data_IF_799229035150
#
_entry.id   IF_799229035150
#
_cell.length_a   1.000
_cell.length_b   1.000
_cell.length_c   1.000
_cell.angle_alpha   90.00
_cell.angle_beta   90.00
_cell.angle_gamma   90.00
#
_symmetry.space_group_name_H-M   'P 1'
#
loop_
_entity.id
_entity.type
_entity.pdbx_description
1 polymer ?
#
# COMPACT_ATOMS: atom_id res chain seq x y z
N UNK A 1 12.97 -0.97 21.88
CA UNK A 1 13.89 0.05 20.76
C UNK A 1 14.54 -1.00 20.08
N UNK A 2 14.95 -1.96 20.07
CA UNK A 2 15.92 -3.09 19.28
C UNK A 2 15.17 -3.82 18.22
N UNK A 3 14.04 -4.35 18.64
CA UNK A 3 13.38 -4.80 17.90
C UNK A 3 12.80 -3.71 16.56
N UNK A 4 12.41 -2.67 16.86
CA UNK A 4 11.83 -1.56 15.88
C UNK A 4 13.38 -1.39 15.00
N UNK A 5 14.51 -1.41 15.46
CA UNK A 5 15.90 -1.07 14.50
C UNK A 5 15.83 -2.33 13.60
N UNK A 6 16.32 -3.76 14.37
CA UNK A 6 15.65 -4.52 13.83
C UNK A 6 15.15 -4.48 12.12
N UNK A 7 13.61 -4.38 12.28
CA UNK A 7 12.72 -4.72 11.19
C UNK A 7 12.62 -3.39 10.62
N UNK A 8 13.23 -2.37 11.02
CA UNK A 8 13.79 -1.07 10.11
C UNK A 8 15.05 -1.60 9.15
N UNK A 9 16.04 -2.51 9.80
CA UNK A 9 17.41 -2.49 8.92
C UNK A 9 16.53 -3.68 8.10
N UNK A 10 16.05 -4.80 8.32
CA UNK A 10 15.66 -5.70 6.82
C UNK A 10 14.80 -5.03 6.02
N UNK A 11 14.11 -4.30 6.51
CA UNK A 11 13.24 -3.46 5.13
C UNK A 11 14.28 -2.67 4.23
N UNK A 12 15.11 -1.83 4.89
CA UNK A 12 16.23 -0.87 4.33
C UNK A 12 16.86 -1.60 3.52
N UNK A 13 17.56 -2.38 3.90
CA UNK A 13 18.75 -3.59 3.22
C UNK A 13 17.89 -4.18 2.09
N UNK A 14 16.96 -4.90 1.97
CA UNK A 14 16.08 -5.43 0.82
C UNK A 14 15.77 -4.38 0.13
N UNK A 15 15.42 -3.28 0.03
CA UNK A 15 15.05 -1.75 -0.23
C UNK A 15 15.88 -1.36 -0.75
N UNK A 16 17.38 -1.66 -0.73
CA UNK A 16 18.75 -0.78 -0.86
C UNK A 16 19.06 -1.80 -1.99
N UNK A 17 18.73 -3.13 -1.61
CA UNK A 17 19.45 -4.25 -3.07
C UNK A 17 18.10 -5.44 -3.64
N UNK A 18 17.19 -4.96 -4.28
CA UNK A 18 15.96 -5.83 -4.29
C UNK A 18 16.32 -6.91 -4.98
N UNK A 19 17.37 -7.13 -5.76
CA UNK A 19 17.74 -7.69 -6.78
C UNK A 19 16.75 -7.93 -8.24
N UNK A 20 16.49 -6.68 -8.39
CA UNK A 20 14.79 -7.09 -9.52
C UNK A 20 15.45 -5.65 -10.47
N UNK A 21 14.60 -5.11 -11.46
CA UNK A 21 14.84 -3.58 -12.37
C UNK A 21 14.27 -2.78 -11.59
N UNK A 22 13.11 -2.82 -10.83
CA UNK A 22 12.82 -1.48 -9.98
C UNK A 22 13.61 -0.89 -8.97
N UNK A 23 13.58 0.00 -8.95
CA UNK A 23 14.67 0.60 -7.93
C UNK A 23 13.27 1.58 -6.98
N UNK A 24 13.89 1.89 -6.02
CA UNK A 24 13.04 2.57 -5.18
C UNK A 24 13.52 3.75 -4.36
N UNK A 25 12.73 4.33 -3.49
CA UNK A 25 13.47 5.65 -2.72
C UNK A 25 13.16 4.97 -1.06
N UNK A 26 13.94 5.65 -0.08
CA UNK A 26 13.83 5.47 1.32
C UNK A 26 12.12 5.14 1.67
N UNK A 27 12.26 3.66 2.50
CA UNK A 27 11.54 3.04 2.71
C UNK A 27 10.29 3.82 3.95
N UNK A 28 8.63 3.87 4.07
CA UNK A 28 8.39 4.75 5.30
C UNK A 28 8.30 3.31 6.33
N UNK A 29 7.97 3.17 7.14
CA UNK A 29 7.25 2.06 8.34
C UNK A 29 7.17 2.81 9.53
N UNK A 30 5.81 2.42 9.74
CA UNK A 30 5.03 2.79 10.90
C UNK A 30 4.52 1.39 11.44
N UNK A 31 4.35 1.76 12.82
CA UNK A 31 3.46 1.04 13.84
C UNK A 31 2.65 1.11 14.61
N UNK A 32 1.03 0.45 14.24
CA UNK A 32 0.30 0.61 15.05
C UNK A 32 -0.32 -0.66 16.22
N UNK A 33 -1.04 -0.20 17.56
CA UNK A 33 -1.65 -1.01 18.39
C UNK A 33 -2.49 -1.96 17.58
N UNK A 34 -2.23 -2.73 17.58
CA UNK A 34 -3.30 -4.21 17.07
C UNK A 34 -5.08 -3.47 17.76
N UNK A 35 -4.97 -3.17 19.10
CA UNK A 35 -6.43 -2.69 19.60
C UNK A 35 -6.60 -1.10 19.38
N UNK A 36 -5.99 -0.71 18.33
CA UNK A 36 -6.72 1.07 17.82
C UNK A 36 -7.55 0.82 17.50
N UNK A 37 -8.68 1.66 18.21
CA UNK A 37 -10.18 1.67 18.01
C UNK A 37 -10.24 1.74 16.12
N UNK A 38 -9.74 2.56 15.45
CA UNK A 38 -9.62 2.99 13.90
C UNK A 38 -10.02 1.69 13.43
N UNK A 39 -9.95 0.69 13.40
CA UNK A 39 -9.50 -0.88 13.03
C UNK A 39 -11.66 -1.24 13.03
N UNK A 40 -12.07 -1.07 14.16
CA UNK A 40 -13.42 -1.41 14.11
C UNK A 40 -14.21 0.08 13.64
N UNK A 41 -13.75 1.33 13.47
CA UNK A 41 -13.98 2.50 12.45
C UNK A 41 -14.05 1.93 10.63
N UNK A 42 -13.36 1.49 10.50
CA UNK A 42 -12.37 1.21 9.54
C UNK A 42 -13.49 -0.39 9.17
N UNK A 43 -13.67 -0.92 10.15
CA UNK A 43 -14.66 -2.20 9.55
C UNK A 43 -16.14 -1.73 9.08
N UNK A 44 -16.59 -0.63 10.21
CA UNK A 44 -18.14 -0.26 10.14
C UNK A 44 -18.06 0.51 9.14
N UNK A 45 -17.18 0.76 8.00
CA UNK A 45 -17.21 1.81 6.77
C UNK A 45 -17.23 0.46 5.55
N UNK A 46 -16.19 0.20 5.64
CA UNK A 46 -15.61 -1.17 4.23
C UNK A 46 -16.67 -2.48 4.59
N UNK A 47 -16.96 -2.74 5.32
CA UNK A 47 -18.22 -4.15 5.97
C UNK A 47 -17.11 -4.81 6.78
N UNK A 48 -18.03 -6.15 7.17
CA UNK A 48 -17.54 -7.10 7.79
C UNK A 48 -16.91 -8.16 7.30
N UNK A 49 -16.29 -8.07 6.05
CA UNK A 49 -15.31 -8.93 5.27
C UNK A 49 -13.91 -8.24 5.65
N UNK A 50 -14.04 -7.40 6.20
CA UNK A 50 -12.51 -6.63 6.65
C UNK A 50 -12.13 -7.45 8.09
N UNK A 51 -10.74 -7.68 8.01
CA UNK A 51 -10.85 -8.08 9.15
C UNK A 51 -10.03 -7.55 10.39
N UNK A 52 -9.97 -7.47 11.23
CA UNK A 52 -9.60 -6.73 12.71
C UNK A 52 -8.22 -7.36 12.87
N UNK A 53 -7.57 -6.63 13.45
CA UNK A 53 -5.78 -7.44 13.60
C UNK A 53 -6.07 -8.71 14.59
N UNK A 54 -6.84 -8.61 15.32
CA UNK A 54 -7.65 -9.78 16.41
C UNK A 54 -7.85 -10.70 15.45
N UNK A 55 -9.02 -10.79 14.63
CA UNK A 55 -9.27 -11.83 14.01
C UNK A 55 -8.37 -12.43 13.35
N UNK A 56 -7.41 -12.12 12.70
CA UNK A 56 -6.66 -12.55 11.35
C UNK A 56 -5.31 -13.57 12.33
N UNK A 57 -4.71 -12.62 13.62
CA UNK A 57 -3.89 -13.37 14.56
C UNK A 57 -4.26 -12.41 16.13
N UNK A 58 -4.90 -13.60 16.95
CA UNK A 58 -5.57 -13.48 18.31
C UNK A 58 -4.19 -12.45 19.26
N UNK A 59 -3.28 -12.99 18.86
CA UNK A 59 -1.75 -12.74 20.15
C UNK A 59 -1.88 -11.23 19.23
N UNK A 60 -2.15 -10.50 18.25
CA UNK A 60 -1.26 -9.47 17.61
C UNK A 60 -1.11 -8.52 18.81
N UNK A 61 -0.63 -7.71 18.67
CA UNK A 61 -0.35 -6.60 19.73
C UNK A 61 0.29 -5.22 18.53
N UNK A 62 1.20 -5.32 17.64
CA UNK A 62 1.86 -4.91 16.86
C UNK A 62 0.94 -4.79 15.68
N UNK A 63 0.50 -3.78 14.44
CA UNK A 63 0.67 -3.97 13.00
C UNK A 63 1.52 -3.20 12.42
N UNK A 64 2.70 -3.90 12.39
CA UNK A 64 3.71 -3.08 11.35
C UNK A 64 3.09 -2.76 9.82
N UNK A 65 3.06 -1.46 9.44
CA UNK A 65 3.57 -1.50 8.04
C UNK A 65 4.37 -0.54 7.51
N UNK A 66 4.82 -0.84 6.41
CA UNK A 66 6.13 -0.11 5.62
C UNK A 66 5.52 0.06 3.71
N UNK A 67 5.99 0.83 3.62
CA UNK A 67 5.83 1.35 2.37
C UNK A 67 6.69 1.66 1.09
N UNK A 68 6.72 1.37 0.22
CA UNK A 68 7.68 0.75 -0.68
C UNK A 68 7.63 1.83 -1.98
N UNK A 69 8.11 3.47 -1.77
CA UNK A 69 8.14 4.31 -2.76
C UNK A 69 8.72 4.16 -3.66
N UNK A 70 8.26 3.58 -5.24
CA UNK A 70 9.21 3.94 -6.24
C UNK A 70 9.89 4.71 -6.58
N UNK A 71 10.87 5.02 -7.47
CA UNK A 71 12.26 6.06 -7.82
C UNK A 71 10.97 6.95 -8.73
N UNK A 72 11.90 7.95 -9.11
CA UNK A 72 11.48 9.01 -9.39
C UNK A 72 11.23 8.96 -10.92
N UNK A 73 11.85 8.44 -11.62
CA UNK A 73 11.73 7.71 -12.99
C UNK A 73 11.01 7.17 -13.46
N UNK A 74 10.89 6.38 -13.00
CA UNK A 74 9.55 5.55 -13.19
C UNK A 74 8.12 6.16 -13.27
N UNK A 75 8.18 6.52 -11.63
CA UNK A 75 6.82 7.78 -11.73
C UNK A 75 6.84 8.95 -13.20
N UNK A 76 7.91 9.27 -13.40
CA UNK A 76 7.60 10.08 -14.61
C UNK A 76 7.91 9.81 -15.78
N UNK A 77 8.24 8.54 -16.20
CA UNK A 77 7.87 7.68 -16.97
C UNK A 77 6.21 6.92 -17.48
N UNK A 78 5.81 6.83 -16.12
CA UNK A 78 4.28 6.38 -16.09
C UNK A 78 3.36 7.83 -16.10
N UNK A 79 4.16 8.65 -15.63
CA UNK A 79 3.45 10.04 -16.04
C UNK A 79 3.10 10.84 -17.24
N UNK A 80 4.37 10.47 -18.52
CA UNK A 80 4.73 10.79 -19.81
C UNK A 80 3.99 10.51 -20.42
N UNK A 81 3.63 8.58 -20.26
CA UNK A 81 2.89 8.39 -21.10
C UNK A 81 1.35 8.81 -21.15
N UNK A 82 0.37 8.13 -22.20
CA UNK A 82 -1.15 8.33 -21.87
C UNK A 82 -1.72 6.72 -20.90
N UNK A 83 -0.96 5.70 -21.60
CA UNK A 83 -1.36 4.63 -21.03
C UNK A 83 -0.43 3.99 -20.47
N UNK A 84 -0.65 3.06 -19.55
CA UNK A 84 0.40 2.07 -18.64
C UNK A 84 1.71 1.81 -18.88
N UNK A 85 2.94 2.37 -18.74
CA UNK A 85 4.09 1.71 -19.23
C UNK A 85 4.29 0.29 -18.55
N UNK A 86 5.27 -0.27 -19.51
CA UNK A 86 5.67 -1.55 -18.94
C UNK A 86 6.31 -1.93 -17.73
N UNK A 87 7.21 -1.25 -17.66
CA UNK A 87 7.66 -0.90 -16.34
C UNK A 87 7.00 -0.90 -15.23
N UNK A 88 6.49 0.14 -15.21
CA UNK A 88 5.18 0.26 -14.20
C UNK A 88 4.56 -1.33 -13.64
N UNK A 89 3.99 -1.80 -14.68
CA UNK A 89 3.38 -3.28 -14.50
C UNK A 89 4.48 -3.94 -14.10
N UNK A 90 5.65 -4.24 -14.49
CA UNK A 90 6.66 -4.73 -13.82
C UNK A 90 6.66 -4.43 -12.63
N UNK A 91 7.26 -3.52 -12.39
CA UNK A 91 7.40 -3.05 -10.96
C UNK A 91 6.14 -3.47 -9.97
N UNK A 92 4.73 -3.38 -10.26
CA UNK A 92 3.84 -3.69 -9.50
C UNK A 92 4.38 -5.60 -8.78
N UNK A 93 4.37 -6.34 -9.96
CA UNK A 93 5.07 -8.02 -9.70
C UNK A 93 6.24 -7.83 -8.70
N UNK A 94 7.50 -7.29 -8.99
CA UNK A 94 8.44 -7.12 -8.53
C UNK A 94 8.21 -6.80 -6.96
N UNK A 95 7.26 -5.64 -7.00
CA UNK A 95 7.93 -4.78 -5.31
C UNK A 95 6.82 -6.43 -4.51
N UNK A 96 5.95 -6.57 -4.93
CA UNK A 96 4.80 -7.62 -4.07
C UNK A 96 5.83 -8.81 -4.05
N UNK A 97 6.45 -9.63 -4.74
CA UNK A 97 7.51 -10.54 -4.18
C UNK A 97 8.22 -9.76 -3.75
N UNK A 98 8.67 -8.56 -3.78
CA UNK A 98 10.06 -8.21 -2.38
C UNK A 98 9.43 -8.20 -1.18
N UNK A 99 7.74 -7.47 -1.45
CA UNK A 99 7.28 -7.00 0.23
C UNK A 99 7.18 -8.96 0.83
N UNK A 100 7.14 -9.49 -0.11
CA UNK A 100 7.02 -11.01 0.65
C UNK A 100 7.63 -12.06 1.47
N UNK A 101 9.41 -11.28 0.49
CA UNK A 101 10.47 -11.77 1.01
C UNK A 101 10.87 -11.06 2.43
N UNK A 102 10.80 -9.40 2.23
CA UNK A 102 10.58 -8.99 3.65
C UNK A 102 10.42 -9.54 4.80
N UNK A 103 8.47 -9.53 4.25
CA UNK A 103 7.40 -10.38 5.15
C UNK A 103 8.43 -11.61 6.19
N UNK A 104 9.19 -12.40 4.90
CA UNK A 104 9.39 -13.97 5.53
C UNK A 104 10.30 -13.64 6.39
N UNK A 105 11.95 -13.10 5.89
CA UNK A 105 12.64 -12.56 6.33
C UNK A 105 12.62 -11.81 7.99
N UNK A 106 11.58 -11.06 8.16
CA UNK A 106 11.37 -10.35 9.13
C UNK A 106 10.40 -11.30 10.50
N UNK A 107 9.76 -12.29 9.65
CA UNK A 107 8.96 -13.60 10.69
C UNK A 107 9.72 -14.40 10.73
N UNK A 108 11.27 -14.73 10.45
CA UNK A 108 11.83 -16.19 10.54
C UNK A 108 13.29 -15.25 11.35
N UNK A 109 13.72 -13.62 11.65
CA UNK A 109 14.25 -13.17 12.64
C UNK A 109 13.15 -12.81 13.74
N UNK A 110 12.46 -13.04 14.16
CA UNK A 110 11.54 -12.63 14.90
C UNK A 110 11.03 -14.19 16.04
N UNK A 111 10.70 -14.63 15.03
CA UNK A 111 10.91 -16.55 15.46
C UNK A 111 12.11 -16.89 16.19
N UNK A 112 13.14 -16.52 15.66
CA UNK A 112 14.43 -16.73 16.63
C UNK A 112 14.50 -15.93 18.06
N UNK A 113 13.35 -14.79 18.47
CA UNK A 113 13.35 -14.14 19.64
C UNK A 113 12.03 -14.60 20.22
N UNK A 114 11.48 -15.31 19.55
CA UNK A 114 10.08 -16.02 20.23
C UNK A 114 8.93 -15.53 19.93
N UNK A 115 9.18 -14.42 18.61
CA UNK A 115 8.22 -13.31 18.77
C UNK A 115 7.33 -14.09 17.43
N UNK A 116 5.96 -14.48 17.64
CA UNK A 116 5.29 -14.72 16.83
C UNK A 116 4.77 -13.50 15.56
N UNK A 117 4.61 -14.11 14.20
CA UNK A 117 4.33 -13.03 13.35
C UNK A 117 3.25 -13.69 13.16
N UNK A 118 2.36 -12.78 11.72
CA UNK A 118 1.78 -13.15 10.83
C UNK A 118 1.19 -12.40 9.57
N UNK A 119 1.57 -12.47 8.26
CA UNK A 119 1.42 -12.20 7.34
C UNK A 119 -0.26 -12.10 7.21
N UNK A 120 -1.49 -11.08 6.90
CA UNK A 120 -2.86 -10.83 6.71
C UNK A 120 -2.93 -11.42 5.87
N UNK A 121 -3.87 -12.54 5.36
CA UNK A 121 -4.35 -12.94 3.60
C UNK A 121 -5.38 -11.60 2.86
N UNK A 122 -4.74 -11.39 2.13
CA UNK A 122 -5.73 -10.39 1.09
C UNK A 122 -6.01 -10.88 -0.22
N UNK A 123 -7.07 -12.30 0.52
CA UNK A 123 -7.53 -12.97 -1.04
C UNK A 123 -8.57 -11.76 -1.60
N UNK A 124 -8.04 -11.66 -2.92
CA UNK A 124 -9.36 -11.21 -4.29
C UNK A 124 -9.57 -12.16 -5.12
N UNK A 125 -10.78 -12.18 -4.99
CA UNK A 125 -11.99 -13.51 -6.08
C UNK A 125 -12.42 -12.21 -6.47
N UNK A 126 -12.50 -11.83 -7.54
CA UNK A 126 -13.64 -10.86 -8.39
C UNK A 126 -15.08 -11.95 -8.43
N UNK A 127 -14.19 -13.03 -9.01
CA UNK A 127 -15.55 -13.97 -9.67
C UNK A 127 -16.75 -14.30 -8.28
N UNK A 128 -16.29 -14.75 -6.85
CA UNK A 128 -16.83 -14.80 -6.00
C UNK A 128 -17.40 -13.85 -4.96
N UNK A 129 -16.37 -12.67 -4.62
CA UNK A 129 -16.32 -12.06 -3.54
C UNK A 129 -16.28 -10.53 -4.13
N UNK A 130 -16.45 -10.28 -5.23
CA UNK A 130 -16.58 -9.21 -6.43
C UNK A 130 -14.90 -8.06 -5.41
N UNK A 131 -15.37 -7.09 -5.08
CA UNK A 131 -14.10 -5.93 -4.80
C UNK A 131 -13.52 -6.34 -3.80
N UNK A 132 -14.11 -7.30 -2.38
CA UNK A 132 -13.88 -7.44 -1.29
C UNK A 132 -12.97 -7.49 -1.33
N UNK A 133 -11.71 -7.59 -0.23
CA UNK A 133 -10.33 -7.65 0.26
C UNK A 133 -10.38 -8.21 1.81
N UNK A 134 -10.29 -9.19 2.36
CA UNK A 134 -10.26 -9.04 4.06
C UNK A 134 -9.07 -8.62 4.55
N UNK A 135 -8.07 -8.20 3.70
CA UNK A 135 -7.42 -7.00 4.58
C UNK A 135 -6.69 -5.88 3.78
N UNK A 136 -6.91 -4.73 4.40
CA UNK A 136 -6.30 -3.50 3.33
C UNK A 136 -4.71 -3.09 4.19
N UNK A 137 -3.67 -3.36 3.01
CA UNK A 137 -2.59 -2.62 3.53
C UNK A 137 -2.71 -1.39 3.59
N UNK A 138 -3.32 -0.20 2.95
CA UNK A 138 -3.31 1.33 3.10
C UNK A 138 -4.29 1.13 4.23
N UNK A 139 -5.22 0.70 4.79
CA UNK A 139 -6.34 0.90 5.61
C UNK A 139 -4.80 0.51 6.80
N UNK A 140 -4.05 -0.40 7.42
CA UNK A 140 -3.20 -0.92 7.60
C UNK A 140 -1.99 0.21 8.16
N UNK A 141 -1.65 0.70 6.97
CA UNK A 141 -0.66 2.12 6.97
C UNK A 141 -0.88 3.15 7.37
N UNK A 142 -2.79 3.49 7.46
CA UNK A 142 -3.45 4.79 7.77
C UNK A 142 -3.12 4.46 9.58
N UNK A 143 -4.06 3.26 9.91
CA UNK A 143 -3.85 2.99 11.28
C UNK A 143 -2.23 3.38 11.89
N UNK A 144 -1.17 2.81 10.99
CA UNK A 144 0.10 3.25 11.47
C UNK A 144 0.61 4.48 11.12
N UNK A 145 -0.12 5.29 11.13
CA UNK A 145 -0.13 6.79 10.78
C UNK A 145 0.85 7.02 9.46
N UNK A 146 1.05 6.05 8.47
CA UNK A 146 2.05 6.63 7.52
C UNK A 146 0.81 7.78 6.75
N UNK A 147 0.23 8.05 6.38
CA UNK A 147 -0.41 8.99 5.96
C UNK A 147 -2.00 9.51 5.63
N UNK A 148 -2.72 10.02 4.58
CA UNK A 148 -3.91 10.22 4.81
C UNK A 148 -4.45 9.51 3.75
N UNK A 149 -6.39 9.30 3.29
CA UNK A 149 -6.55 8.95 2.00
C UNK A 149 -6.80 10.39 0.75
N UNK A 150 -6.13 10.12 -0.08
CA UNK A 150 -6.45 11.00 -1.23
C UNK A 150 -7.74 10.55 -1.94
N UNK A 151 -8.11 11.10 -3.15
CA UNK A 151 -9.04 11.41 -3.95
C UNK A 151 -8.77 10.27 -4.85
N UNK A 152 -7.56 10.10 -5.23
CA UNK A 152 -7.40 8.51 -5.95
C UNK A 152 -7.69 7.64 -5.57
N UNK A 153 -7.97 7.39 -3.72
CA UNK A 153 -7.88 6.05 -2.96
C UNK A 153 -6.83 5.78 -2.64
N UNK A 154 -5.68 6.44 -2.92
CA UNK A 154 -4.59 6.01 -2.39
C UNK A 154 -4.28 6.32 -1.08
N UNK A 155 -3.22 5.89 -0.38
CA UNK A 155 -2.49 6.60 1.12
C UNK A 155 -1.79 7.44 0.47
N UNK A 156 -1.29 8.68 0.59
CA UNK A 156 -0.47 9.46 0.29
C UNK A 156 0.45 9.76 1.65
N UNK A 157 1.57 9.28 1.75
CA UNK A 157 2.25 9.35 2.67
C UNK A 157 3.49 11.23 2.88
N UNK A 158 4.25 10.81 3.41
CA UNK A 158 5.62 11.48 3.48
C UNK A 158 6.07 11.69 2.93
N UNK A 159 6.36 10.08 1.50
CA UNK A 159 6.84 10.00 0.87
C UNK A 159 6.29 10.22 -0.83
N UNK A 160 4.73 10.24 -0.74
CA UNK A 160 3.79 10.65 -1.78
C UNK A 160 3.15 9.59 -1.89
N UNK A 161 2.50 9.02 -2.56
CA UNK A 161 1.52 7.70 -3.22
C UNK A 161 1.94 6.85 -4.22
N UNK A 162 3.09 7.04 -4.93
CA UNK A 162 3.72 6.27 -5.89
C UNK A 162 4.41 4.86 -5.22
N UNK A 163 4.19 3.69 -5.03
CA UNK A 163 4.80 2.67 -4.32
C UNK A 163 3.90 1.69 -4.21
N UNK A 164 4.50 1.09 -2.98
CA UNK A 164 3.13 -0.62 -2.22
C UNK A 164 3.44 -0.71 -1.10
N UNK A 165 2.63 -1.18 -0.38
CA UNK A 165 2.90 -1.39 1.32
C UNK A 165 2.40 -2.72 1.37
N UNK A 166 3.53 -3.17 2.12
CA UNK A 166 3.27 -4.25 3.54
C UNK A 166 2.75 -4.56 4.81
N UNK A 167 2.43 -5.19 4.96
CA UNK A 167 2.10 -5.65 6.52
C UNK A 167 2.11 -6.95 6.85
N UNK A 168 2.79 -6.89 8.60
CA UNK A 168 2.87 -7.95 9.31
C UNK A 168 2.26 -7.62 10.48
N UNK A 169 1.76 -8.17 11.13
CA UNK A 169 0.96 -8.52 12.28
C UNK A 169 2.22 -9.57 13.37
N UNK A 170 2.27 -8.59 14.63
CA UNK A 170 3.52 -9.04 15.31
C UNK A 170 2.66 -9.34 17.25
N UNK A 171 3.23 -10.08 18.08
CA UNK A 171 2.89 -10.45 19.03
C UNK A 171 3.99 -9.82 20.32
N UNK A 172 4.51 -8.87 19.22
CA UNK A 172 5.59 -7.84 20.51
C UNK A 172 5.08 -6.66 20.33
N UNK A 173 4.97 -5.60 21.30
CA UNK A 173 4.46 -4.59 21.34
C UNK A 173 5.69 -3.17 20.91
N UNK A 174 5.51 -2.65 20.08
CA UNK A 174 6.29 -1.77 19.95
C UNK A 174 4.96 -0.05 19.52
N UNK A 175 5.35 0.75 20.40
CA UNK A 175 4.86 1.94 20.72
C UNK A 175 4.43 2.50 18.95
N UNK A 176 3.05 2.33 19.05
CA UNK A 176 2.58 3.28 17.67
C UNK A 176 3.08 4.54 17.01
N UNK A 177 2.85 5.16 16.18
CA UNK A 177 2.77 6.42 15.40
C UNK A 177 2.06 7.05 15.78
N UNK A 178 1.70 8.72 15.97
CA UNK A 178 1.04 9.24 15.56
C UNK A 178 0.49 8.88 14.11
N UNK A 179 -0.87 9.22 14.12
CA UNK A 179 -1.55 9.79 12.78
C UNK A 179 -0.97 11.38 12.43
N UNK A 180 -1.03 11.46 11.09
CA UNK A 180 -1.22 12.51 10.50
C UNK A 180 -2.25 13.50 10.92
N UNK A 181 -2.32 14.46 11.37
CA UNK A 181 -3.00 15.79 12.29
C UNK A 181 -3.66 16.72 10.61
N UNK A 182 -3.04 16.79 9.59
CA UNK A 182 -3.26 17.07 8.56
C UNK A 182 -3.31 16.43 7.08
N UNK A 183 -4.23 16.87 6.32
CA UNK A 183 -4.55 15.76 5.19
C UNK A 183 -3.45 16.10 3.72
N UNK A 184 -3.10 15.24 3.57
CA UNK A 184 -1.99 15.43 2.55
C UNK A 184 -2.72 15.33 0.86
N UNK A 185 -3.83 15.01 0.52
CA UNK A 185 -4.62 15.27 -0.42
C UNK A 185 -4.98 16.67 -0.59
N UNK A 186 -4.03 17.33 -1.32
CA UNK A 186 -4.27 19.16 -1.94
C UNK A 186 -5.78 19.51 -2.09
N UNK A 187 -6.99 18.47 -2.73
CA UNK A 187 -8.24 18.56 -2.41
C UNK A 187 -9.32 18.64 -1.52
N UNK A 188 -8.43 17.33 -0.79
CA UNK A 188 -9.25 17.14 1.06
C UNK A 188 -8.73 18.77 1.63
N UNK A 189 -7.27 19.23 1.40
CA UNK A 189 -7.03 20.56 2.28
C UNK A 189 -7.73 21.46 1.76
N UNK A 190 -9.00 21.26 0.82
CA UNK A 190 -9.62 22.59 -0.17
C UNK A 190 -8.77 23.66 -0.94
N UNK A 191 -7.70 22.55 -1.58
CA UNK A 191 -7.01 23.58 -2.60
C UNK A 191 -7.96 23.06 -3.72
N UNK A 192 -7.17 23.70 -5.36
CA UNK A 192 -7.96 23.10 -6.68
C UNK A 192 -6.71 21.84 -7.10
N UNK A 193 -7.18 20.44 -7.19
CA UNK A 193 -6.48 19.50 -7.43
C UNK A 193 -7.45 18.29 -8.05
N UNK A 194 -7.68 18.03 -9.16
CA UNK A 194 -8.16 16.95 -9.27
C UNK A 194 -7.76 15.72 -10.56
N UNK A 195 -6.08 16.16 -10.94
CA UNK A 195 -5.20 15.32 -11.54
C UNK A 195 -5.43 13.83 -11.36
N UNK A 196 -5.49 13.49 -10.88
CA UNK A 196 -5.90 11.94 -10.47
C UNK A 196 -6.94 11.56 -11.50
N UNK A 197 -8.90 12.21 -10.82
CA UNK A 197 -9.67 12.00 -11.78
C UNK A 197 -9.26 12.30 -13.45
N UNK A 198 -8.53 13.44 -13.55
CA UNK A 198 -8.52 14.12 -14.96
C UNK A 198 -7.99 12.77 -15.94
N UNK A 199 -7.11 12.46 -15.49
CA UNK A 199 -5.87 11.37 -15.65
C UNK A 199 -6.50 9.53 -15.82
N UNK A 200 -7.55 9.63 -14.76
CA UNK A 200 -7.86 8.13 -15.07
C UNK A 200 -8.69 8.02 -16.53
N UNK A 201 -7.50 6.79 -17.26
CA UNK A 201 -7.99 6.33 -18.61
C UNK A 201 -8.82 5.47 -18.87
N UNK A 202 -9.34 5.14 -17.45
CA UNK A 202 -10.74 4.13 -17.72
C UNK A 202 -11.77 5.19 -17.41
N UNK A 203 -11.71 6.11 -16.93
CA UNK A 203 -13.39 7.27 -16.27
C UNK A 203 -14.15 6.52 -15.09
N UNK A 204 -12.99 5.71 -14.30
CA UNK A 204 -13.34 5.18 -13.13
C UNK A 204 -13.76 5.96 -11.97
N UNK A 205 -13.07 6.78 -11.69
CA UNK A 205 -12.45 8.03 -10.68
C UNK A 205 -13.06 8.89 -10.41
N UNK A 206 -13.70 9.37 -9.66
CA UNK A 206 -14.61 10.71 -9.08
C UNK A 206 -14.19 11.29 -7.46
N UNK A 207 -14.54 12.30 -7.73
CA UNK A 207 -14.59 12.96 -6.21
C UNK A 207 -15.44 12.08 -5.19
N UNK A 208 -16.28 11.35 -5.76
CA UNK A 208 -17.31 10.38 -4.90
C UNK A 208 -16.78 9.28 -4.65
N UNK A 209 -15.64 8.66 -5.63
CA UNK A 209 -15.41 7.43 -5.32
C UNK A 209 -14.60 6.61 -6.93
N UNK A 210 -14.34 5.75 -6.48
CA UNK A 210 -13.67 4.25 -7.57
C UNK A 210 -14.86 3.85 -8.36
N UNK A 211 -15.70 3.64 -9.55
CA UNK A 211 -16.00 2.77 -10.06
C UNK A 211 -15.28 1.18 -9.80
N UNK A 212 -14.90 0.72 -9.14
CA UNK A 212 -13.86 -0.30 -9.04
C UNK A 212 -14.40 -1.41 -10.29
N UNK A 213 -15.77 -1.56 -10.83
CA UNK A 213 -15.62 -2.80 -12.25
C UNK A 213 -14.74 -2.01 -13.54
N UNK A 214 -15.14 -0.48 -13.85
CA UNK A 214 -14.51 0.12 -14.86
C UNK A 214 -12.98 -0.03 -14.45
N UNK A 215 -12.54 0.50 -13.62
CA UNK A 215 -10.99 0.38 -13.41
C UNK A 215 -10.66 -1.06 -13.44
N UNK A 216 -11.35 -2.34 -12.95
CA UNK A 216 -11.27 -3.74 -13.23
C UNK A 216 -10.81 -4.16 -14.76
N UNK A 217 -12.18 -3.56 -15.71
CA UNK A 217 -11.73 -3.95 -17.07
C UNK A 217 -10.85 -3.28 -17.82
N UNK A 218 -10.62 -1.49 -17.51
CA UNK A 218 -9.23 -1.56 -18.08
C UNK A 218 -7.93 -2.01 -17.55
N UNK A 219 -7.62 -2.86 -16.23
CA UNK A 219 -6.82 -3.42 -15.92
C UNK A 219 -6.32 -4.87 -16.73
N UNK A 220 -7.49 -5.63 -16.64
CA UNK A 220 -7.71 -6.70 -17.79
C UNK A 220 -7.40 -6.47 -18.84
N UNK A 221 -7.70 -5.37 -19.39
CA UNK A 221 -6.71 -4.60 -20.76
C UNK A 221 -4.91 -4.31 -20.96
N UNK A 222 -5.15 -3.56 -20.05
CA UNK A 222 -3.32 -4.04 -19.44
C UNK A 222 -3.06 -4.77 -19.68
N UNK A 223 -3.43 -5.80 -18.51
CA UNK A 223 -2.52 -7.43 -18.09
C UNK A 223 -2.36 -7.91 -20.10
N UNK A 224 -3.66 -8.06 -20.63
CA UNK A 224 -3.79 -8.14 -22.37
C UNK A 224 -2.68 -7.80 -23.09
N UNK A 225 -2.02 -6.34 -22.90
CA UNK A 225 -1.35 -6.32 -23.73
C UNK A 225 0.00 -6.21 -23.13
N UNK A 226 0.60 -6.81 -21.79
CA UNK A 226 1.80 -6.94 -21.66
C UNK A 226 1.62 -8.66 -21.27
N UNK A 227 1.40 -9.41 -22.01
CA UNK A 227 1.09 -10.86 -21.49
C UNK A 227 2.16 -11.68 -20.61
N UNK A 228 3.05 -11.05 -20.75
CA UNK A 228 4.50 -11.29 -20.18
C UNK A 228 4.22 -11.20 -19.15
N UNK A 229 4.01 -10.25 -18.55
CA UNK A 229 4.06 -9.91 -17.12
C UNK A 229 2.55 -10.25 -15.93
N UNK A 230 1.57 -10.71 -17.35
CA UNK A 230 0.28 -11.17 -16.32
C UNK A 230 -0.03 -10.70 -14.97
N UNK A 231 -0.01 -9.10 -15.09
CA UNK A 231 -0.31 -8.30 -14.45
C UNK A 231 -1.31 -7.30 -14.44
N UNK A 232 -2.50 -7.21 -13.59
CA UNK A 232 -3.36 -5.77 -13.36
C UNK A 232 -2.65 -4.59 -12.76
N UNK A 233 -2.22 -3.95 -13.57
CA UNK A 233 -1.66 -2.93 -13.56
C UNK A 233 -2.32 -1.43 -13.90
N UNK A 234 -2.03 -0.45 -13.54
CA UNK A 234 -2.25 1.07 -14.19
C UNK A 234 -1.20 2.37 -13.32
N UNK A 235 -2.06 2.44 -12.45
CA UNK A 235 -1.33 3.12 -11.22
C UNK A 235 -1.13 5.21 -12.18
N UNK A 236 -1.95 4.91 -13.24
CA UNK A 236 -2.33 6.85 -13.92
C UNK A 236 -2.63 7.72 -12.41
N UNK A 237 -3.94 7.20 -11.65
CA UNK A 237 -4.11 8.14 -10.81
C UNK A 237 -3.52 8.61 -9.52
N UNK A 238 -1.88 7.94 -9.66
CA UNK A 238 -1.03 7.78 -8.93
C UNK A 238 0.29 8.53 -8.79
N UNK A 239 0.50 9.07 -10.15
CA UNK A 239 1.36 9.72 -10.69
C UNK A 239 1.12 11.34 -10.30
N UNK A 240 0.16 11.89 -9.90
CA UNK A 240 -0.22 13.39 -10.04
C UNK A 240 0.56 14.32 -8.80
N UNK A 241 0.72 15.33 -8.39
CA UNK A 241 1.10 15.97 -7.99
C UNK A 241 1.90 15.39 -6.21
N UNK A 242 1.02 14.97 -6.12
CA UNK A 242 1.48 13.92 -4.27
C UNK A 242 1.90 12.16 -4.84
N UNK A 243 2.42 12.00 -5.90
CA UNK A 243 3.13 10.91 -6.22
C UNK A 243 4.49 10.59 -5.41
N UNK A 244 5.34 11.64 -5.27
CA UNK A 244 6.51 11.79 -4.84
C UNK A 244 6.72 12.45 -3.37
N UNK A 245 5.56 13.18 -3.03
CA UNK A 245 5.63 13.74 -1.80
C UNK A 245 4.34 14.10 -1.36
N UNK A 246 3.78 14.21 -0.07
CA UNK A 246 2.56 15.29 0.39
C UNK A 246 3.24 16.62 0.18
N UNK A 247 2.22 17.59 -0.47
CA UNK A 247 2.59 18.48 -0.70
C UNK A 247 1.17 19.50 -0.04
#
# INVERSE_FOLDING_TARGET
>A
MELKKKIESIIKEAVASPGTETRYREPLIGYASANDPIFDDMKKIIGPHHLLPKESFPEAKTVVSFFLPFEKKLVNLNWQSPDPVKEWIQAKSETDCLIGKINEKIKAELAEENIQSVVPGTDFDYKSKGFDVTWSHKSAAYAAGLGTFGVNQMLITKAGCAGRFGTLLISAEIPPNPRPKEEFCRYKKGERCLVCVDRCPAGALSIRGLDKEKCYKYLQKNARAFPELNQFACGKCATGPCALRSR
#
